data_IF_953676193486
#
_entry.id   IF_953676193486
#
_cell.length_a   1.000
_cell.length_b   1.000
_cell.length_c   1.000
_cell.angle_alpha   90.00
_cell.angle_beta   90.00
_cell.angle_gamma   90.00
#
_symmetry.space_group_name_H-M   'P 1'
#
loop_
_entity.id
_entity.type
_entity.pdbx_description
1 polymer ?
#
# COMPACT_ATOMS: atom_id res chain seq x y z
N UNK A 1 -5.08 -10.64 -5.64
CA UNK A 1 -6.41 -10.99 -4.32
C UNK A 1 -6.50 -9.91 -3.40
N UNK A 2 -7.59 -9.48 -3.14
CA UNK A 2 -8.15 -8.74 -2.03
C UNK A 2 -9.50 -8.86 -1.14
N UNK A 3 -9.01 -9.18 -0.18
CA UNK A 3 -10.47 -9.38 0.64
C UNK A 3 -10.61 -7.73 1.69
N UNK A 4 -12.18 -7.61 1.82
CA UNK A 4 -12.97 -6.48 2.73
C UNK A 4 -12.26 -6.73 4.29
N UNK A 5 -11.69 -5.51 4.82
CA UNK A 5 -11.22 -5.78 6.01
C UNK A 5 -10.34 -6.85 6.48
N UNK A 6 -9.42 -6.87 5.13
CA UNK A 6 -8.15 -7.80 5.30
C UNK A 6 -7.20 -6.77 5.94
N UNK A 7 -6.57 -7.24 6.60
CA UNK A 7 -5.23 -6.76 7.92
C UNK A 7 -3.83 -7.59 7.66
N UNK A 8 -3.19 -6.91 8.25
CA UNK A 8 -1.36 -7.48 8.03
C UNK A 8 -1.24 -8.68 8.43
N UNK A 9 -1.99 -9.50 9.64
CA UNK A 9 -2.03 -10.75 10.44
C UNK A 9 -2.58 -11.85 8.92
N UNK A 10 -3.15 -11.64 7.58
CA UNK A 10 -3.84 -12.31 6.54
C UNK A 10 -2.71 -12.51 5.62
N UNK A 11 -2.10 -11.55 5.56
CA UNK A 11 -1.13 -11.69 4.29
C UNK A 11 -0.21 -12.84 3.66
N UNK A 12 0.46 -13.64 4.53
CA UNK A 12 0.70 -14.97 4.78
C UNK A 12 -0.28 -15.63 4.14
N UNK A 13 -1.58 -15.73 4.37
CA UNK A 13 -2.27 -16.90 4.06
C UNK A 13 -3.01 -16.51 2.73
N UNK A 14 -3.13 -15.02 2.71
CA UNK A 14 -2.94 -14.40 1.28
C UNK A 14 -2.10 -14.31 -0.24
N UNK A 15 -1.40 -14.37 0.49
CA UNK A 15 0.16 -14.72 -0.68
C UNK A 15 -0.19 -16.26 -1.17
N UNK A 16 -0.22 -17.42 0.19
CA UNK A 16 -0.78 -18.91 -0.50
C UNK A 16 -1.64 -18.85 -1.41
N UNK A 17 -2.94 -18.01 -1.06
CA UNK A 17 -3.68 -19.05 -1.96
C UNK A 17 -3.60 -18.03 -3.34
N UNK A 18 -3.19 -16.68 -3.65
CA UNK A 18 -2.58 -15.94 -4.70
C UNK A 18 -1.89 -16.84 -4.96
N UNK A 19 -0.82 -17.45 -5.01
CA UNK A 19 0.02 -18.58 -5.67
C UNK A 19 -0.91 -19.62 -6.62
N UNK A 20 -1.40 -20.28 -5.32
CA UNK A 20 -2.02 -21.32 -5.66
C UNK A 20 -3.59 -21.19 -7.14
N UNK A 21 -4.31 -20.20 -6.99
CA UNK A 21 -4.89 -19.27 -7.84
C UNK A 21 -4.20 -19.16 -9.44
N UNK A 22 -2.81 -18.40 -9.80
CA UNK A 22 -2.12 -18.07 -10.13
C UNK A 22 -1.10 -19.20 -10.85
N UNK A 23 -0.97 -20.44 -9.81
CA UNK A 23 -0.82 -21.96 -10.58
C UNK A 23 -1.72 -22.84 -11.84
N UNK A 24 -3.13 -22.88 -10.97
CA UNK A 24 -4.03 -22.97 -12.06
C UNK A 24 -4.89 -22.33 -12.61
N UNK A 25 -3.83 -21.10 -13.14
CA UNK A 25 -4.44 -20.16 -14.23
C UNK A 25 -4.17 -20.89 -15.30
N UNK A 26 -4.96 -21.37 -16.80
CA UNK A 26 -4.02 -22.30 -17.61
C UNK A 26 -4.09 -21.36 -18.37
N UNK A 27 -3.86 -19.75 -18.13
CA UNK A 27 -3.90 -18.51 -19.32
C UNK A 27 -2.22 -18.42 -18.86
N UNK A 28 -1.76 -18.93 -18.05
CA UNK A 28 -0.06 -17.79 -17.17
C UNK A 28 0.56 -19.27 -17.01
N UNK A 29 1.72 -19.01 -18.35
CA UNK A 29 2.68 -20.22 -18.07
C UNK A 29 3.61 -19.87 -16.92
N UNK A 30 3.27 -20.61 -15.82
CA UNK A 30 3.41 -20.56 -14.12
C UNK A 30 5.11 -20.53 -14.11
N UNK A 31 6.18 -20.84 -15.28
CA UNK A 31 7.27 -20.73 -14.89
C UNK A 31 8.10 -19.63 -15.52
N UNK A 32 7.61 -19.13 -16.48
CA UNK A 32 8.02 -18.46 -17.58
C UNK A 32 7.10 -16.78 -17.67
N UNK A 33 6.55 -16.83 -17.16
CA UNK A 33 5.34 -15.32 -17.03
C UNK A 33 5.99 -14.53 -15.87
N UNK A 34 6.23 -13.33 -15.88
CA UNK A 34 6.71 -12.05 -14.58
C UNK A 34 4.95 -12.07 -14.06
N UNK A 35 5.10 -12.10 -12.86
CA UNK A 35 4.04 -11.87 -11.87
C UNK A 35 4.33 -10.13 -11.36
N UNK A 36 3.57 -9.49 -11.33
CA UNK A 36 3.62 -8.17 -10.67
C UNK A 36 2.85 -8.68 -9.66
N UNK A 37 3.44 -8.66 -8.27
CA UNK A 37 2.48 -8.46 -6.99
C UNK A 37 2.34 -7.02 -6.44
N UNK A 38 1.41 -6.64 -5.85
CA UNK A 38 0.86 -5.58 -5.34
C UNK A 38 1.01 -5.65 -3.78
N UNK A 39 1.79 -5.58 -3.08
CA UNK A 39 1.22 -5.57 -1.61
C UNK A 39 1.16 -4.11 -0.94
N UNK A 40 -0.68 -3.76 -0.41
CA UNK A 40 -1.15 -2.72 0.04
C UNK A 40 -1.81 -2.82 1.01
N UNK A 41 -1.38 -3.08 2.38
CA UNK A 41 -2.46 -3.29 3.32
C UNK A 41 -1.95 -2.82 4.76
N UNK A 42 -2.61 -2.63 5.63
CA UNK A 42 -2.68 -1.54 7.13
C UNK A 42 -3.47 -0.63 7.40
N UNK A 43 -3.99 -0.51 6.29
CA UNK A 43 -5.69 1.01 7.06
C UNK A 43 -6.65 0.07 7.69
N UNK A 44 -6.49 -0.90 7.40
CA UNK A 44 -7.87 -1.71 8.55
C UNK A 44 -6.75 -1.97 9.65
N UNK A 45 -6.08 -2.23 9.80
CA UNK A 45 -4.92 -2.45 10.95
C UNK A 45 -4.83 -1.11 12.18
N UNK A 46 -4.86 -0.49 11.62
CA UNK A 46 -5.00 1.38 12.08
C UNK A 46 -6.39 1.61 12.53
N UNK A 47 -7.78 1.11 11.67
CA UNK A 47 -9.11 1.83 11.56
C UNK A 47 -9.72 1.34 12.13
N UNK A 48 -9.20 0.03 12.53
CA UNK A 48 -10.51 -0.99 12.83
C UNK A 48 -10.12 -2.22 13.91
N UNK A 49 -8.55 -2.09 13.67
CA UNK A 49 -7.86 -3.15 15.09
C UNK A 49 -7.05 -2.89 16.38
N UNK A 50 -6.41 -1.35 15.25
CA UNK A 50 -5.24 -1.08 17.06
C UNK A 50 -5.87 -1.01 17.75
N UNK A 51 -6.99 -0.45 18.28
CA UNK A 51 -7.59 0.16 19.39
C UNK A 51 -8.08 -1.41 19.64
N UNK A 52 -7.89 -2.28 19.25
CA UNK A 52 -8.85 -3.45 20.54
C UNK A 52 -8.00 -4.70 20.46
N UNK A 53 -6.35 -4.07 20.23
CA UNK A 53 -4.99 -4.74 20.39
C UNK A 53 -4.82 -4.65 21.91
N UNK A 54 -4.10 -6.15 22.63
CA UNK A 54 -3.83 -5.89 24.02
C UNK A 54 -2.43 -5.03 24.18
N UNK A 55 -1.50 -5.22 23.22
CA UNK A 55 -0.19 -4.33 23.00
C UNK A 55 -0.27 -4.01 21.84
N UNK A 56 -1.16 -2.70 21.31
CA UNK A 56 -0.95 -2.03 19.77
C UNK A 56 0.50 -1.48 19.47
N UNK A 57 1.61 -1.67 20.57
CA UNK A 57 3.00 -1.09 20.28
C UNK A 57 3.52 -2.13 19.27
N UNK A 58 3.00 -3.64 19.74
CA UNK A 58 4.32 -4.80 19.24
C UNK A 58 3.55 -4.62 17.14
N UNK A 59 2.37 -3.87 16.76
CA UNK A 59 2.17 -4.19 15.34
C UNK A 59 2.67 -4.03 14.39
N UNK A 60 3.88 -3.10 14.29
CA UNK A 60 5.08 -2.89 13.40
C UNK A 60 5.80 -4.06 13.22
N UNK A 61 6.26 -4.70 14.42
CA UNK A 61 6.75 -5.71 14.55
C UNK A 61 6.42 -6.95 14.02
N UNK A 62 5.00 -7.09 14.50
CA UNK A 62 4.31 -8.31 14.11
C UNK A 62 4.35 -8.47 12.32
N UNK A 63 3.97 -7.07 11.92
CA UNK A 63 3.95 -6.71 10.45
C UNK A 63 5.32 -6.95 9.63
N UNK A 64 6.41 -6.71 10.16
CA UNK A 64 7.81 -6.98 10.08
C UNK A 64 7.57 -8.42 9.57
N UNK A 65 7.60 -9.14 10.94
CA UNK A 65 7.76 -10.89 10.46
C UNK A 65 7.07 -11.48 9.65
N UNK A 66 5.22 -10.84 9.46
CA UNK A 66 4.36 -11.12 8.53
C UNK A 66 4.91 -11.17 7.02
N UNK A 67 5.32 -9.75 6.70
CA UNK A 67 5.83 -9.48 5.72
C UNK A 67 7.29 -10.52 4.99
N UNK A 68 8.37 -10.60 6.04
CA UNK A 68 9.41 -11.56 5.40
C UNK A 68 8.85 -12.86 5.40
N UNK A 69 8.18 -13.32 6.15
CA UNK A 69 7.55 -15.00 5.87
C UNK A 69 6.78 -14.70 4.53
N UNK A 70 6.07 -13.64 3.78
CA UNK A 70 5.44 -13.55 2.75
C UNK A 70 6.03 -13.63 1.49
N UNK A 71 7.15 -12.04 1.76
CA UNK A 71 8.20 -12.26 0.63
C UNK A 71 9.31 -13.62 0.90
N UNK A 72 9.59 -14.48 1.38
CA UNK A 72 10.01 -15.39 1.11
C UNK A 72 9.46 -16.59 0.44
N UNK A 73 8.04 -16.69 1.27
CA UNK A 73 7.40 -17.72 0.60
C UNK A 73 6.59 -16.97 -1.25
N UNK A 74 6.57 -16.33 -1.38
CA UNK A 74 6.62 -15.63 -2.85
C UNK A 74 7.70 -16.01 -3.34
N UNK A 75 9.22 -15.62 -3.40
CA UNK A 75 10.43 -15.86 -3.52
C UNK A 75 10.65 -17.66 -3.88
N UNK A 76 10.42 -18.27 -3.08
CA UNK A 76 10.65 -19.84 -2.94
C UNK A 76 9.75 -20.70 -3.98
N UNK A 77 8.49 -19.66 -3.69
CA UNK A 77 7.37 -20.89 -4.72
C UNK A 77 6.62 -19.89 -6.11
N UNK A 78 7.47 -18.76 -6.35
CA UNK A 78 6.23 -18.52 -7.53
C UNK A 78 7.88 -17.70 -8.02
N UNK A 79 8.17 -18.47 -9.35
CA UNK A 79 9.57 -17.72 -10.32
C UNK A 79 9.10 -16.30 -10.72
N UNK A 80 10.32 -15.36 -11.47
CA UNK A 80 9.89 -14.64 -12.22
C UNK A 80 8.77 -13.24 -11.45
N UNK A 81 8.99 -12.93 -10.22
CA UNK A 81 8.21 -12.13 -9.69
C UNK A 81 8.71 -11.07 -8.91
N UNK A 82 7.98 -9.82 -9.79
CA UNK A 82 8.31 -8.30 -8.90
C UNK A 82 7.41 -7.91 -8.00
N UNK A 83 7.61 -7.63 -7.27
CA UNK A 83 6.89 -7.31 -5.61
C UNK A 83 7.16 -5.44 -5.47
N UNK A 84 5.86 -4.81 -5.81
CA UNK A 84 5.80 -3.70 -5.29
C UNK A 84 5.26 -4.02 -3.70
N UNK A 85 5.82 -3.02 -2.81
CA UNK A 85 5.48 -2.64 -2.02
C UNK A 85 5.09 -1.55 -0.95
N UNK A 86 3.94 -1.34 -1.11
CA UNK A 86 3.11 -0.05 -1.09
C UNK A 86 2.48 0.69 0.31
N UNK A 87 3.28 1.36 1.29
CA UNK A 87 2.30 2.29 2.16
C UNK A 87 0.89 2.29 1.60
N UNK A 88 0.28 2.05 2.46
CA UNK A 88 -1.58 3.00 2.63
C UNK A 88 -1.25 4.23 2.76
N UNK A 89 -1.59 4.94 2.35
CA UNK A 89 -2.08 6.57 2.69
C UNK A 89 -2.33 6.54 4.20
N UNK A 90 -1.79 7.36 5.00
CA UNK A 90 -2.34 7.88 6.55
C UNK A 90 -3.60 7.93 6.61
N UNK A 91 -3.79 6.78 7.66
CA UNK A 91 -5.74 7.10 8.07
C UNK A 91 -5.98 8.48 8.49
N UNK A 92 -5.42 9.66 8.55
CA UNK A 92 -5.33 10.68 9.33
C UNK A 92 -5.86 11.70 8.10
N UNK A 93 -5.20 11.09 6.69
CA UNK A 93 -5.40 11.79 5.55
C UNK A 93 -6.48 11.75 5.16
N UNK A 94 -7.26 10.61 4.94
CA UNK A 94 -8.22 10.18 4.59
C UNK A 94 -9.23 10.20 5.51
N UNK A 95 -9.26 10.39 6.66
CA UNK A 95 -10.59 10.21 7.60
C UNK A 95 -10.84 11.55 7.93
N UNK A 96 -9.92 12.49 8.02
CA UNK A 96 -9.60 13.60 8.72
C UNK A 96 -10.10 14.92 7.60
N UNK A 97 -10.51 14.31 6.69
CA UNK A 97 -10.99 15.68 5.52
C UNK A 97 -12.49 16.56 5.86
N UNK A 98 -12.13 17.80 5.35
CA UNK A 98 -12.90 18.61 5.70
C UNK A 98 -13.94 18.98 4.89
N UNK A 99 -14.98 19.10 5.58
CA UNK A 99 -16.35 19.52 4.95
C UNK A 99 -17.09 18.30 4.56
N UNK A 100 -16.75 17.40 5.37
CA UNK A 100 -17.78 15.61 4.83
C UNK A 100 -19.38 15.46 5.00
N UNK A 101 -19.74 15.14 3.89
CA UNK A 101 -21.26 15.14 4.10
C UNK A 101 -21.56 14.04 5.25
N UNK A 102 -22.92 14.44 5.71
CA UNK A 102 -23.01 13.55 6.90
C UNK A 102 -23.18 12.20 7.07
N UNK A 103 -23.64 11.21 5.91
CA UNK A 103 -23.54 10.66 5.55
C UNK A 103 -22.45 9.68 5.51
N UNK A 104 -21.06 10.38 5.15
CA UNK A 104 -19.60 9.81 5.40
C UNK A 104 -19.30 9.86 6.95
N UNK A 105 -19.69 10.66 7.36
CA UNK A 105 -19.04 10.68 8.87
C UNK A 105 -19.89 9.68 9.69
N UNK A 106 -21.31 9.21 9.32
CA UNK A 106 -21.77 7.81 9.78
C UNK A 106 -20.34 6.96 9.72
N UNK A 107 -20.82 6.72 8.52
CA UNK A 107 -20.07 5.36 7.99
C UNK A 107 -18.37 5.00 8.74
N UNK A 108 -17.81 6.01 8.52
CA UNK A 108 -16.57 5.99 9.26
C UNK A 108 -16.50 5.66 10.69
N UNK A 109 -17.08 5.60 11.32
CA UNK A 109 -17.75 5.18 12.76
C UNK A 109 -17.64 4.22 13.12
N UNK A 110 -18.30 3.21 11.89
CA UNK A 110 -17.66 1.94 11.77
C UNK A 110 -16.40 1.59 10.83
N UNK A 111 -16.15 1.86 10.10
CA UNK A 111 -15.10 1.58 8.85
C UNK A 111 -14.10 1.87 9.56
N UNK A 112 -13.46 3.02 10.05
CA UNK A 112 -12.68 3.31 11.13
C UNK A 112 -12.34 3.49 12.66
N UNK A 113 -13.23 2.58 13.23
CA UNK A 113 -13.96 2.51 14.60
C UNK A 113 -12.87 3.08 15.63
N UNK A 114 -11.54 2.82 15.31
CA UNK A 114 -9.99 3.38 15.98
C UNK A 114 -9.74 4.40 15.84
N UNK A 115 -10.23 5.27 15.38
CA UNK A 115 -9.80 6.45 14.91
C UNK A 115 -10.88 7.55 15.15
N UNK A 116 -12.33 7.58 14.96
CA UNK A 116 -13.07 7.99 15.71
C UNK A 116 -13.94 7.60 16.13
N UNK A 117 -14.38 6.36 16.00
CA UNK A 117 -15.40 5.55 16.62
C UNK A 117 -15.46 5.81 18.44
N UNK A 118 -16.11 6.42 18.86
CA UNK A 118 -16.81 6.84 19.62
C UNK A 118 -17.24 5.70 20.85
N UNK A 119 -17.74 4.77 20.17
CA UNK A 119 -17.78 3.25 20.71
C UNK A 119 -16.53 3.14 21.81
N UNK A 120 -15.12 3.67 21.17
CA UNK A 120 -14.03 3.05 22.00
C UNK A 120 -13.25 3.99 22.13
N UNK A 121 -14.24 5.22 22.55
CA UNK A 121 -13.67 6.44 23.41
C UNK A 121 -12.03 7.15 22.83
N UNK A 122 -12.70 7.04 21.05
CA UNK A 122 -11.27 7.89 20.80
C UNK A 122 -11.05 9.51 21.30
N UNK A 123 -9.83 9.64 21.45
CA UNK A 123 -9.45 11.37 21.55
C UNK A 123 -8.54 11.63 21.07
N UNK A 124 -7.95 13.28 20.69
CA UNK A 124 -6.54 13.47 20.36
C UNK A 124 -5.77 12.45 20.45
N UNK A 125 -5.28 12.32 21.81
CA UNK A 125 -4.21 11.43 22.55
C UNK A 125 -3.90 9.83 22.13
N UNK A 126 -5.06 9.41 21.89
CA UNK A 126 -5.36 7.95 20.87
C UNK A 126 -5.32 8.22 19.56
N UNK A 127 -5.36 9.05 18.82
CA UNK A 127 -5.04 9.16 17.54
C UNK A 127 -3.60 9.21 17.38
N UNK A 128 -2.84 10.41 18.15
CA UNK A 128 -1.69 10.54 18.19
C UNK A 128 -0.95 9.76 18.81
N UNK A 129 -1.13 8.47 18.94
CA UNK A 129 -0.92 6.61 19.72
C UNK A 129 -0.76 6.39 18.27
N UNK A 130 -2.03 6.25 17.42
CA UNK A 130 -2.01 5.41 16.57
C UNK A 130 -1.76 6.32 15.23
N UNK A 131 -1.22 7.57 15.17
CA UNK A 131 -0.32 8.09 14.37
C UNK A 131 0.96 7.67 14.53
N UNK A 132 1.70 7.41 15.85
CA UNK A 132 2.83 7.07 15.73
C UNK A 132 3.06 5.96 15.36
N UNK A 133 1.95 5.21 15.64
CA UNK A 133 2.48 3.19 15.54
C UNK A 133 2.23 3.54 14.14
N UNK A 134 1.28 3.68 13.33
CA UNK A 134 0.97 4.16 11.60
C UNK A 134 2.42 4.33 11.15
N UNK A 135 3.16 5.58 11.47
CA UNK A 135 4.50 5.64 11.32
C UNK A 135 5.49 4.90 11.07
N UNK A 136 6.01 4.05 12.55
CA UNK A 136 6.36 2.85 12.41
C UNK A 136 6.44 1.40 11.75
N UNK A 137 4.73 1.29 11.38
CA UNK A 137 4.48 0.57 10.10
C UNK A 137 5.14 0.73 8.97
N UNK A 138 4.86 1.72 8.75
CA UNK A 138 5.31 2.45 7.28
C UNK A 138 6.90 2.05 6.88
N UNK A 139 7.44 2.67 8.27
CA UNK A 139 8.62 2.59 8.39
C UNK A 139 9.64 1.05 8.12
N UNK A 140 8.67 0.32 8.86
CA UNK A 140 8.59 -1.45 8.62
C UNK A 140 8.69 -1.90 6.68
N UNK A 141 7.62 -1.03 6.66
CA UNK A 141 7.23 -1.85 5.12
C UNK A 141 8.63 -1.22 4.25
N UNK A 142 9.53 0.13 4.63
CA UNK A 142 10.27 0.46 3.70
C UNK A 142 11.90 -0.18 4.22
N UNK A 143 11.50 -0.67 5.62
CA UNK A 143 13.24 -1.40 5.95
C UNK A 143 13.11 -2.55 5.05
N UNK A 144 11.68 -3.32 4.93
CA UNK A 144 11.76 -5.07 5.53
C UNK A 144 12.45 -4.75 3.32
N UNK A 145 11.81 -4.07 2.55
CA UNK A 145 11.88 -3.74 1.15
C UNK A 145 13.43 -3.71 0.73
N UNK A 146 13.70 -2.80 1.57
CA UNK A 146 15.39 -2.31 1.59
C UNK A 146 16.78 -3.14 1.97
N UNK A 147 15.41 -4.53 2.52
CA UNK A 147 16.78 -5.04 3.14
C UNK A 147 17.80 -6.22 2.26
N UNK A 148 19.02 -6.28 2.27
CA UNK A 148 19.86 -6.91 1.78
C UNK A 148 19.10 -8.69 1.42
N UNK A 149 18.49 -9.03 2.23
CA UNK A 149 17.73 -10.43 1.89
C UNK A 149 16.93 -10.63 0.57
N UNK A 150 16.52 -9.64 0.05
CA UNK A 150 16.22 -9.39 -1.28
C UNK A 150 16.75 -8.65 -2.38
N UNK A 151 17.72 -9.05 -2.19
CA UNK A 151 18.96 -8.10 -3.57
C UNK A 151 19.49 -9.17 -4.22
N UNK A 152 19.68 -8.73 -5.12
CA UNK A 152 20.34 -9.63 -6.32
C UNK A 152 19.73 -10.60 -6.40
N UNK A 153 18.85 -11.24 -6.81
CA UNK A 153 17.88 -12.37 -7.12
C UNK A 153 17.79 -12.41 -8.25
N UNK A 154 17.96 -13.33 -9.18
CA UNK A 154 17.69 -13.38 -10.89
C UNK A 154 16.13 -13.50 -11.03
N UNK A 155 15.42 -13.59 -10.73
CA UNK A 155 14.11 -13.60 -10.93
C UNK A 155 12.87 -13.19 -9.69
N UNK A 156 13.58 -12.62 -9.12
CA UNK A 156 12.49 -11.68 -7.72
C UNK A 156 13.08 -10.98 -7.84
N UNK A 157 12.07 -9.45 -7.47
CA UNK A 157 12.18 -8.51 -6.58
C UNK A 157 11.58 -7.63 -5.88
N UNK A 158 11.87 -7.13 -4.65
CA UNK A 158 10.92 -6.37 -3.93
C UNK A 158 11.35 -4.82 -3.95
N UNK A 159 10.04 -3.67 -4.39
CA UNK A 159 10.70 -2.05 -4.67
C UNK A 159 9.48 -1.89 -3.66
N UNK A 160 10.28 -0.97 -2.77
CA UNK A 160 8.86 -0.05 -1.77
C UNK A 160 8.96 1.12 -2.75
N UNK A 161 7.46 1.22 -2.69
CA UNK A 161 6.67 2.78 -3.48
C UNK A 161 6.37 3.37 -3.16
N UNK A 162 6.80 4.73 -2.66
CA UNK A 162 6.49 6.08 -1.53
C UNK A 162 5.19 6.82 -2.34
N UNK A 163 4.36 6.15 -3.28
CA UNK A 163 3.59 7.20 -3.93
C UNK A 163 2.51 8.02 -3.20
N UNK A 164 1.96 6.63 -2.09
CA UNK A 164 0.95 7.34 -1.48
C UNK A 164 0.91 7.86 -0.38
N UNK A 165 2.71 8.28 0.56
CA UNK A 165 2.75 8.71 1.61
C UNK A 165 2.44 10.21 2.27
N UNK A 166 2.56 11.33 0.37
CA UNK A 166 2.26 12.19 0.37
C UNK A 166 0.66 12.62 0.00
N UNK A 167 0.12 11.94 -0.22
CA UNK A 167 -1.33 11.88 -0.76
C UNK A 167 -2.08 13.33 0.05
N UNK A 168 -3.24 14.01 -1.22
CA UNK A 168 -3.86 15.02 -0.87
C UNK A 168 -4.53 14.64 -1.87
N UNK A 169 -6.06 15.31 -1.16
CA UNK A 169 -7.30 15.57 -1.74
C UNK A 169 -7.90 16.73 -2.24
N UNK A 170 -6.61 17.74 -2.12
CA UNK A 170 -6.46 19.62 -2.42
C UNK A 170 -6.55 18.77 -3.80
N UNK A 171 -7.12 19.03 -4.97
CA UNK A 171 -6.98 18.49 -6.63
C UNK A 171 -7.68 19.45 -7.07
N UNK A 172 -7.86 19.66 -8.29
CA UNK A 172 -8.58 20.06 -9.46
C UNK A 172 -9.31 22.04 -8.77
N UNK A 173 -8.23 22.51 -7.84
CA UNK A 173 -9.23 23.74 -7.39
C UNK A 173 -10.26 23.65 -6.27
N UNK A 174 -10.19 22.59 -5.77
CA UNK A 174 -10.62 22.14 -4.77
C UNK A 174 -10.22 22.30 -3.54
N UNK A 175 -10.37 22.03 -2.34
CA UNK A 175 -9.78 21.83 -0.88
C UNK A 175 -10.11 20.63 -0.46
N UNK A 176 -10.91 20.07 -1.42
CA UNK A 176 -11.11 18.56 -1.12
C UNK A 176 -11.79 18.03 -2.54
N UNK A 177 -11.43 17.02 -3.00
CA UNK A 177 -11.97 16.66 -4.71
C UNK A 177 -12.53 15.44 -4.25
N UNK A 178 -13.89 15.40 -3.59
CA UNK A 178 -14.25 14.11 -2.91
C UNK A 178 -14.86 13.18 -4.39
N UNK A 179 -14.33 13.53 -5.58
CA UNK A 179 -14.92 12.55 -6.48
C UNK A 179 -13.51 11.90 -6.68
N UNK A 180 -12.34 11.60 -6.07
CA UNK A 180 -11.55 10.80 -6.26
C UNK A 180 -12.06 9.61 -4.75
N UNK A 181 -13.13 9.51 -3.99
CA UNK A 181 -13.35 9.19 -2.94
C UNK A 181 -14.97 8.41 -3.42
N UNK A 182 -14.80 7.16 -3.08
CA UNK A 182 -16.05 6.48 -3.34
C UNK A 182 -17.08 7.22 -2.11
N UNK A 183 -18.18 6.31 -1.91
CA UNK A 183 -19.66 6.94 -1.49
C UNK A 183 -19.32 7.23 0.24
N UNK A 184 -18.76 6.40 0.65
CA UNK A 184 -17.94 6.75 1.99
C UNK A 184 -17.51 7.71 2.00
N UNK A 185 -16.17 8.12 1.42
CA UNK A 185 -15.32 9.13 1.86
C UNK A 185 -14.40 8.46 2.09
N UNK A 186 -14.12 7.15 2.14
CA UNK A 186 -13.10 6.91 2.67
C UNK A 186 -12.13 5.65 1.34
N UNK A 187 -13.22 4.51 0.94
CA UNK A 187 -12.38 4.50 -0.23
C UNK A 187 -11.66 5.27 -1.60
N UNK A 188 -11.12 4.34 -2.31
CA UNK A 188 -10.77 5.37 -3.70
C UNK A 188 -12.06 5.39 -4.62
N UNK A 189 -12.45 5.94 -5.33
CA UNK A 189 -13.60 5.77 -6.40
C UNK A 189 -12.49 5.20 -7.65
N UNK A 190 -13.54 5.09 -8.84
CA UNK A 190 -12.73 4.50 -10.08
C UNK A 190 -11.68 5.99 -10.27
N UNK A 191 -12.18 6.80 -10.00
CA UNK A 191 -10.87 8.07 -10.35
C UNK A 191 -10.02 8.12 -9.58
N UNK A 192 -9.87 8.00 -8.22
CA UNK A 192 -9.06 7.71 -7.08
C UNK A 192 -7.98 6.44 -7.76
N UNK A 193 -8.82 5.64 -7.88
CA UNK A 193 -8.19 4.45 -8.33
C UNK A 193 -7.29 4.57 -9.66
N UNK A 194 -7.69 5.60 -10.38
CA UNK A 194 -6.89 5.74 -11.63
C UNK A 194 -5.64 6.60 -10.99
N UNK A 195 -5.74 7.48 -10.61
CA UNK A 195 -4.87 8.44 -10.51
C UNK A 195 -3.63 7.30 -9.45
N UNK A 196 -3.66 6.38 -8.20
CA UNK A 196 -3.46 5.36 -7.31
C UNK A 196 -2.40 4.59 -8.60
N UNK A 197 -3.40 4.14 -9.45
CA UNK A 197 -2.67 2.96 -10.82
C UNK A 197 -1.58 3.95 -11.54
N UNK A 198 -1.75 5.20 -11.76
CA UNK A 198 -0.56 5.77 -12.80
C UNK A 198 0.17 6.08 -11.69
N UNK A 199 0.41 6.47 -10.80
CA UNK A 199 1.01 7.42 -9.76
C UNK A 199 2.18 6.02 -9.48
N UNK A 200 1.71 4.39 -8.95
CA UNK A 200 2.03 2.86 -8.39
C UNK A 200 2.71 3.18 -10.21
N UNK A 201 2.19 3.26 -11.28
CA UNK A 201 3.12 2.92 -12.82
C UNK A 201 3.79 3.93 -12.55
N UNK A 202 3.91 4.98 -13.16
CA UNK A 202 5.03 5.84 -12.60
C UNK A 202 6.54 5.33 -11.39
N UNK A 203 5.83 5.28 -10.42
CA UNK A 203 7.42 5.19 -9.16
C UNK A 203 7.96 3.37 -9.92
N UNK A 204 7.74 2.86 -10.66
CA UNK A 204 8.17 1.76 -10.86
C UNK A 204 8.98 2.33 -12.06
N UNK A 205 8.96 3.58 -12.63
CA UNK A 205 9.45 3.80 -13.71
C UNK A 205 9.94 5.29 -13.08
N UNK A 206 10.71 4.88 -11.44
CA UNK A 206 11.41 6.05 -11.41
C UNK A 206 12.41 5.42 -10.40
N UNK A 207 13.71 5.88 -10.79
CA UNK A 207 14.66 5.77 -10.13
C UNK A 207 14.71 5.22 -8.59
N UNK A 208 15.04 4.14 -7.84
CA UNK A 208 15.35 4.06 -6.70
C UNK A 208 16.02 5.65 -5.89
N UNK A 209 15.50 5.61 -4.71
CA UNK A 209 16.10 7.10 -3.96
C UNK A 209 15.24 8.54 -4.75
N UNK A 210 14.78 8.24 -6.04
CA UNK A 210 14.43 9.36 -6.80
C UNK A 210 12.23 9.26 -6.92
N UNK A 211 11.94 8.37 -6.23
CA UNK A 211 10.41 7.75 -6.25
C UNK A 211 9.80 9.00 -5.87
N UNK A 212 8.75 9.18 -6.59
CA UNK A 212 7.38 10.34 -6.03
C UNK A 212 6.98 9.64 -5.44
N UNK A 213 6.44 10.91 -3.83
CA UNK A 213 5.63 10.33 -2.59
C UNK A 213 4.00 10.49 -2.57
N UNK A 214 4.07 11.22 -3.85
CA UNK A 214 2.40 11.93 -4.42
C UNK A 214 1.80 11.37 -5.32
N UNK A 215 0.31 11.19 -5.68
CA UNK A 215 -0.05 11.17 -6.87
C UNK A 215 -0.18 12.65 -7.43
N UNK A 216 -0.57 12.51 -8.98
CA UNK A 216 -0.82 13.79 -9.53
C UNK A 216 -1.98 13.33 -10.23
N UNK A 217 -2.99 14.77 -11.08
CA UNK A 217 -3.87 14.80 -12.15
C UNK A 217 -3.10 14.16 -13.18
N UNK A 218 -4.31 12.84 -13.33
CA UNK A 218 -4.45 12.31 -14.25
C UNK A 218 -4.15 13.02 -16.03
N UNK A 219 -3.46 12.42 -16.19
CA UNK A 219 -3.41 12.72 -18.22
C UNK A 219 -2.22 14.03 -18.10
N UNK A 220 -1.82 14.39 -17.04
CA UNK A 220 -0.09 15.47 -16.97
C UNK A 220 0.69 14.73 -16.75
N UNK A 221 0.86 13.71 -16.29
CA UNK A 221 2.21 12.76 -15.43
C UNK A 221 2.26 11.18 -15.92
N UNK A 222 2.14 11.13 -16.96
CA UNK A 222 2.32 9.68 -17.47
C UNK A 222 3.48 8.97 -18.38
N UNK A 223 4.31 8.04 -17.25
CA UNK A 223 6.00 7.63 -17.37
C UNK A 223 6.05 6.50 -19.01
N UNK A 224 6.91 6.76 -19.32
CA UNK A 224 7.14 5.52 -20.82
C UNK A 224 7.96 4.95 -20.33
N UNK A 225 8.42 3.49 -20.61
CA UNK A 225 10.16 3.24 -21.12
C UNK A 225 10.53 3.80 -21.59
N UNK A 226 11.92 4.35 -21.62
CA UNK A 226 12.74 4.60 -22.53
C UNK A 226 13.69 3.71 -23.17
N UNK A 227 14.81 4.04 -24.56
CA UNK A 227 15.51 2.91 -24.67
C UNK A 227 16.84 2.54 -23.91
N UNK A 228 17.04 3.99 -23.00
CA UNK A 228 17.87 4.08 -22.04
C UNK A 228 17.74 3.00 -20.81
N UNK A 229 16.26 3.39 -20.78
CA UNK A 229 15.77 2.66 -19.26
C UNK A 229 14.25 1.77 -20.02
N UNK A 230 15.14 0.97 -20.51
CA UNK A 230 13.49 0.15 -21.09
C UNK A 230 12.62 -0.98 -19.16
N UNK A 231 13.65 -1.07 -18.42
CA UNK A 231 13.02 -2.00 -17.47
C UNK A 231 12.46 -1.43 -16.09
N UNK A 232 11.84 -1.72 -15.47
CA UNK A 232 11.48 -1.47 -14.10
C UNK A 232 12.12 -1.31 -13.05
N UNK A 233 12.82 0.02 -12.12
CA UNK A 233 13.80 0.49 -11.32
C UNK A 233 13.75 -0.62 -10.31
N UNK A 234 14.54 -1.81 -10.01
CA UNK A 234 15.18 -1.83 -8.90
C UNK A 234 16.05 -1.46 -8.03
N UNK A 235 16.45 -2.18 -6.65
CA UNK A 235 17.70 -1.75 -6.26
C UNK A 235 19.08 -2.49 -6.63
N UNK A 236 18.92 -3.50 -7.55
CA UNK A 236 19.96 -4.12 -8.52
C UNK A 236 20.06 -3.55 -9.68
N UNK A 237 19.18 -3.16 -10.46
CA UNK A 237 19.90 -2.42 -11.55
C UNK A 237 19.82 -0.53 -12.24
N UNK A 238 19.51 -0.16 -10.69
CA UNK A 238 19.56 1.57 -10.62
C UNK A 238 21.11 2.05 -10.66
N UNK A 239 21.62 0.95 -11.10
CA UNK A 239 23.42 1.59 -10.26
C UNK A 239 23.84 1.79 -11.87
N UNK A 240 23.41 1.79 -12.98
CA UNK A 240 24.21 2.17 -13.94
C UNK A 240 23.87 3.28 -14.68
N UNK A 241 24.62 4.39 -14.33
CA UNK A 241 24.58 5.70 -14.54
C UNK A 241 25.85 6.05 -14.16
#
# INVERSE_FOLDING_TARGET
MAEIGAVSYDIPYMARAMVQRIRRDPRVDFKRDWKLVTIAIGGNDICSFVCTMRYPEQLPAKHRVRLQKTLRYLRDSMPRTFVNLVSVPSVAKVVMLQQKPFACQSLHHGECSCWIGKLYNQSDASRERWARIQAQYIQVEREVAESPEFRALDEFAVVYQPWSLNVTMKMNGKDVDYSLLSYDCFHMSQKGNAYAGTALWNNMLEPVGKKSSNWRPLFKNFKCPTKEAPYLYTYDNGGRS
#
